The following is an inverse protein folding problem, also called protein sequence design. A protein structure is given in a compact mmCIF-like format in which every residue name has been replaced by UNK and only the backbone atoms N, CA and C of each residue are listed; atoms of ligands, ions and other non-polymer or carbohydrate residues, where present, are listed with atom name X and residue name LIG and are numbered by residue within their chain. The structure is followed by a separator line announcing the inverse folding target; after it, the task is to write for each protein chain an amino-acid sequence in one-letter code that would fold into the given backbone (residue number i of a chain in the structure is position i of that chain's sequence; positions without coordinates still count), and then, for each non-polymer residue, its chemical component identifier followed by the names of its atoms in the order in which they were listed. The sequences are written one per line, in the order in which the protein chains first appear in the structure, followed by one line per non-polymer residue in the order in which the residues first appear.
data_IF_443545800466
#
_entry.id   IF_443545800466
#
_cell.length_a   1.000
_cell.length_b   1.000
_cell.length_c   1.000
_cell.angle_alpha   90.00
_cell.angle_beta   90.00
_cell.angle_gamma   90.00
#
_symmetry.space_group_name_H-M   'P 1'
#
loop_
_entity.id
_entity.type
_entity.pdbx_description
1 polymer ?
#
# COMPACT_ATOMS: atom_id res chain seq x y z
N UNK A 1 2.59 -7.01 3.86
CA UNK A 1 1.51 -6.02 3.22
C UNK A 1 3.12 -4.97 2.65
N UNK A 2 4.00 -4.09 3.21
CA UNK A 2 5.21 -3.91 2.75
C UNK A 2 6.15 -4.82 1.59
N UNK A 3 6.04 -5.78 1.87
CA UNK A 3 6.59 -6.98 0.80
C UNK A 3 5.91 -7.21 -0.60
N UNK A 4 4.48 -7.02 -0.59
CA UNK A 4 3.62 -7.19 -1.78
C UNK A 4 3.75 -5.58 -2.39
N UNK A 5 3.88 -4.63 -1.76
CA UNK A 5 3.65 -3.25 -2.39
C UNK A 5 5.66 -3.17 -3.06
N UNK A 6 6.34 -3.46 -2.42
CA UNK A 6 7.91 -3.60 -2.87
C UNK A 6 8.30 -4.49 -4.47
N UNK A 7 7.79 -5.98 -3.83
CA UNK A 7 7.35 -6.93 -4.78
C UNK A 7 6.64 -6.66 -6.13
N UNK A 8 5.87 -6.48 -5.84
CA UNK A 8 4.81 -5.60 -7.27
C UNK A 8 5.12 -4.55 -7.88
N UNK A 9 5.66 -3.42 -7.37
CA UNK A 9 6.12 -2.40 -7.84
C UNK A 9 7.68 -3.02 -8.84
N UNK A 10 8.25 -3.57 -7.98
CA UNK A 10 9.58 -4.29 -8.68
C UNK A 10 8.89 -4.65 -10.30
N UNK A 11 7.87 -5.89 -10.08
CA UNK A 11 7.73 -6.88 -11.11
C UNK A 11 6.89 -5.85 -12.23
N UNK A 12 6.32 -4.95 -11.77
CA UNK A 12 5.40 -4.06 -12.91
C UNK A 12 6.70 -3.04 -13.74
N UNK A 13 7.59 -2.70 -13.05
CA UNK A 13 8.77 -2.26 -13.60
C UNK A 13 9.41 -2.96 -14.65
N UNK A 14 9.86 -4.33 -14.22
CA UNK A 14 10.71 -4.91 -14.96
C UNK A 14 9.58 -5.56 -16.24
N UNK A 15 8.48 -5.99 -16.11
CA UNK A 15 7.49 -5.93 -17.27
C UNK A 15 7.08 -4.33 -17.89
N UNK A 16 7.54 -3.58 -17.69
CA UNK A 16 7.29 -2.19 -18.75
C UNK A 16 8.59 -1.79 -19.10
N UNK A 17 9.59 -2.39 -18.68
CA UNK A 17 11.07 -2.51 -19.69
C UNK A 17 10.81 -3.27 -21.01
N UNK A 18 10.86 -4.56 -20.22
CA UNK A 18 10.55 -5.94 -21.25
C UNK A 18 9.58 -5.54 -22.36
N UNK A 19 8.40 -4.95 -21.63
CA UNK A 19 7.27 -4.63 -22.93
C UNK A 19 6.71 -3.52 -22.88
N UNK A 20 7.11 -2.18 -23.40
CA UNK A 20 7.13 -1.18 -23.47
C UNK A 20 5.39 -0.66 -24.39
N UNK A 21 5.39 -1.25 -24.91
CA UNK A 21 4.14 -1.08 -26.25
C UNK A 21 2.80 -2.36 -25.52
N UNK A 22 3.20 -2.98 -24.50
CA UNK A 22 1.88 -3.73 -23.53
C UNK A 22 0.88 -3.04 -23.59
N UNK A 23 -1.04 -3.96 -23.68
CA UNK A 23 -2.06 -2.67 -23.41
C UNK A 23 -2.05 -2.73 -22.13
N UNK A 24 -3.09 -1.80 -21.97
CA UNK A 24 -3.02 -1.66 -19.94
C UNK A 24 -4.24 -2.15 -19.61
N UNK A 25 -4.79 -3.42 -20.31
CA UNK A 25 -5.52 -4.74 -19.98
C UNK A 25 -4.47 -5.71 -19.60
N UNK A 26 -3.40 -6.37 -20.27
CA UNK A 26 -2.78 -6.60 -20.03
C UNK A 26 -2.05 -6.87 -18.91
N UNK A 27 -1.43 -5.45 -18.59
CA UNK A 27 -0.55 -4.96 -17.04
C UNK A 27 -1.79 -5.45 -16.24
N UNK A 28 -2.60 -4.94 -16.57
CA UNK A 28 -3.96 -5.37 -15.35
C UNK A 28 -4.42 -6.95 -14.88
N UNK A 29 -4.41 -7.45 -15.94
CA UNK A 29 -4.23 -9.21 -16.27
C UNK A 29 -3.28 -10.03 -15.22
N UNK A 30 -1.79 -9.04 -15.85
CA UNK A 30 -0.22 -9.82 -15.04
C UNK A 30 -0.65 -9.19 -13.46
N UNK A 31 -1.11 -8.41 -13.24
CA UNK A 31 -1.09 -7.69 -11.61
C UNK A 31 -2.01 -8.50 -10.78
N UNK A 32 -3.10 -8.86 -11.51
CA UNK A 32 -3.98 -9.63 -10.71
C UNK A 32 -3.49 -11.20 -10.49
N UNK A 33 -2.96 -11.82 -11.36
CA UNK A 33 -2.45 -12.88 -11.28
C UNK A 33 -1.23 -12.85 -10.24
N UNK A 34 -0.44 -12.14 -10.59
CA UNK A 34 0.60 -11.90 -9.29
C UNK A 34 0.14 -11.40 -7.93
N UNK A 35 -0.67 -10.76 -7.88
CA UNK A 35 -1.67 -10.39 -6.58
C UNK A 35 -2.25 -11.80 -6.08
N UNK A 36 -2.69 -12.62 -6.72
CA UNK A 36 -3.47 -13.77 -6.19
C UNK A 36 -2.71 -14.73 -5.69
N UNK A 37 -1.16 -15.09 -6.72
CA UNK A 37 -0.16 -15.91 -6.67
C UNK A 37 0.21 -15.29 -5.12
N UNK A 38 0.31 -14.35 -4.78
CA UNK A 38 1.07 -13.16 -3.46
C UNK A 38 0.31 -13.88 -2.31
N UNK A 39 -0.77 -13.34 -2.64
CA UNK A 39 -2.07 -13.77 -1.32
C UNK A 39 -2.23 -15.28 -1.15
N UNK A 40 -2.54 -16.24 -2.10
CA UNK A 40 -2.02 -18.06 -1.87
C UNK A 40 -0.60 -18.24 -1.29
N UNK A 41 0.52 -17.66 -1.36
CA UNK A 41 1.62 -18.19 -0.74
C UNK A 41 1.62 -17.34 0.64
N UNK A 42 1.14 -15.89 0.61
CA UNK A 42 1.04 -15.08 2.00
C UNK A 42 0.20 -15.73 3.06
N UNK A 43 -1.25 -16.27 2.66
CA UNK A 43 -2.27 -17.18 3.60
C UNK A 43 -1.71 -18.78 3.60
N UNK A 44 -0.72 -18.77 2.63
CA UNK A 44 -0.48 -20.31 3.47
C UNK A 44 0.28 -20.65 4.16
N UNK A 45 1.53 -19.42 4.15
CA UNK A 45 2.34 -19.21 5.07
C UNK A 45 2.10 -18.86 6.40
N UNK A 46 0.81 -18.31 6.40
CA UNK A 46 0.15 -17.82 7.88
C UNK A 46 -0.87 -18.90 8.36
N UNK A 47 -0.76 -19.77 7.60
CA UNK A 47 -2.14 -20.73 8.08
C UNK A 47 -1.47 -21.80 8.68
N UNK A 48 0.05 -21.95 7.87
CA UNK A 48 1.18 -23.30 8.35
C UNK A 48 1.09 -22.85 9.68
N UNK A 49 1.34 -21.89 10.69
CA UNK A 49 1.45 -21.84 11.59
C UNK A 49 0.18 -22.29 12.78
N UNK A 50 -0.31 -22.44 12.37
CA UNK A 50 -1.92 -22.72 12.80
C UNK A 50 -2.11 -24.64 12.79
N UNK A 51 -1.93 -25.20 11.78
CA UNK A 51 -1.64 -26.09 11.08
C UNK A 51 -0.63 -26.71 12.01
N UNK A 52 0.33 -26.82 12.20
CA UNK A 52 1.63 -27.33 12.53
C UNK A 52 1.54 -26.83 14.01
N UNK A 53 1.19 -26.14 14.73
CA UNK A 53 0.82 -26.24 16.53
C UNK A 53 -0.23 -26.93 16.67
N UNK A 54 -1.42 -26.89 15.60
CA UNK A 54 -2.51 -28.25 16.33
C UNK A 54 -2.22 -29.47 15.92
N UNK A 55 -1.20 -29.63 15.18
CA UNK A 55 -0.48 -31.29 14.90
C UNK A 55 0.36 -31.30 16.18
N UNK A 56 1.18 -30.47 16.49
CA UNK A 56 1.94 -30.50 17.62
C UNK A 56 1.82 -30.56 19.08
N UNK A 57 0.66 -29.85 19.17
CA UNK A 57 -0.51 -29.40 20.77
C UNK A 57 -1.13 -30.55 20.43
N UNK A 58 -1.95 -31.23 19.57
CA UNK A 58 -2.94 -32.07 19.30
C UNK A 58 -3.84 -31.49 19.95
N UNK A 59 -4.35 -30.31 19.72
CA UNK A 59 -5.38 -29.32 20.14
C UNK A 59 -5.97 -28.55 18.81
N UNK A 60 -7.31 -28.21 18.78
CA UNK A 60 -7.69 -27.38 17.45
C UNK A 60 -7.32 -25.75 17.59
N UNK A 61 -6.24 -25.83 17.53
CA UNK A 61 -5.56 -24.27 17.23
C UNK A 61 -6.03 -23.24 16.21
N UNK A 62 -6.89 -24.03 15.14
CA UNK A 62 -7.52 -23.49 14.29
C UNK A 62 -9.13 -22.89 14.65
N UNK A 63 -9.66 -23.67 15.48
CA UNK A 63 -10.93 -23.10 15.87
C UNK A 63 -10.55 -22.12 17.15
N UNK A 64 -9.31 -22.53 18.03
CA UNK A 64 -9.43 -21.03 18.68
C UNK A 64 -8.80 -19.56 18.24
N UNK A 65 -8.22 -19.76 17.28
CA UNK A 65 -7.86 -18.71 16.60
C UNK A 65 -8.88 -18.05 16.03
N UNK A 66 -10.03 -18.50 15.51
CA UNK A 66 -11.14 -18.18 14.74
C UNK A 66 -11.86 -17.77 15.76
N UNK A 67 -12.30 -18.17 17.15
CA UNK A 67 -13.21 -18.08 18.22
C UNK A 67 -12.79 -16.66 19.02
N UNK A 68 -11.23 -16.52 18.69
CA UNK A 68 -10.43 -15.29 19.73
C UNK A 68 -10.20 -14.61 18.50
N UNK A 69 -10.12 -14.51 17.22
CA UNK A 69 -10.76 -13.18 16.11
C UNK A 69 -12.22 -12.72 15.86
N UNK A 70 -13.00 -13.33 16.66
CA UNK A 70 -14.52 -13.37 16.30
C UNK A 70 -14.70 -12.16 17.81
N UNK A 71 -13.89 -12.65 18.42
CA UNK A 71 -13.85 -11.94 20.26
C UNK A 71 -12.60 -10.65 20.00
N UNK A 72 -11.99 -10.63 19.60
CA UNK A 72 -11.28 -9.29 19.58
C UNK A 72 -11.37 -8.77 17.99
N UNK A 73 -11.61 -9.23 17.15
CA UNK A 73 -11.79 -8.68 15.56
C UNK A 73 -12.88 -7.59 15.55
N UNK A 74 -14.35 -8.03 15.65
CA UNK A 74 -15.42 -7.24 15.63
C UNK A 74 -16.40 -6.94 16.57
N UNK A 75 -15.93 -7.53 17.74
CA UNK A 75 -16.38 -7.42 19.10
C UNK A 75 -15.86 -6.79 20.76
N UNK A 76 -14.36 -6.70 20.48
CA UNK A 76 -13.29 -6.20 21.07
C UNK A 76 -14.25 -5.21 22.03
N UNK A 77 -14.56 -5.20 23.59
CA UNK A 77 -14.72 -3.72 23.99
C UNK A 77 -13.90 -2.48 24.23
N UNK A 78 -12.78 -2.40 23.77
CA UNK A 78 -12.06 -2.07 23.64
C UNK A 78 -12.15 -1.21 22.05
N UNK A 79 -12.68 -1.56 20.95
CA UNK A 79 -12.81 -0.82 19.59
C UNK A 79 -14.28 -1.86 18.98
N UNK A 80 -15.08 -0.96 18.67
CA UNK A 80 -16.45 -1.38 18.08
C UNK A 80 -16.75 -0.74 16.79
N UNK A 81 -16.14 -0.95 16.04
CA UNK A 81 -16.22 -0.49 14.89
C UNK A 81 -17.43 -0.37 13.90
N UNK A 82 -18.59 0.96 14.72
CA UNK A 82 -19.94 0.55 14.26
C UNK A 82 -20.49 1.96 13.19
N UNK A 83 -19.43 2.79 12.96
CA UNK A 83 -19.17 4.22 11.78
C UNK A 83 -18.00 4.02 11.41
N UNK A 84 -18.51 4.68 9.79
CA UNK A 84 -17.49 5.25 9.29
C UNK A 84 -16.48 6.04 9.60
N UNK A 85 -16.70 7.19 10.99
CA UNK A 85 -15.38 7.70 11.50
C UNK A 85 -14.90 6.72 12.24
N UNK A 86 -15.11 5.71 13.10
CA UNK A 86 -13.34 5.00 13.45
C UNK A 86 -12.78 4.67 12.55
N UNK A 87 -12.92 4.39 11.26
CA UNK A 87 -12.34 3.96 9.75
C UNK A 87 -11.50 5.10 9.83
N UNK A 88 -12.15 6.22 9.69
CA UNK A 88 -11.05 7.40 9.55
C UNK A 88 -10.56 7.77 10.92
N UNK A 89 -10.80 8.02 11.92
CA UNK A 89 -9.56 7.77 13.22
C UNK A 89 -8.71 6.78 12.83
N UNK A 90 -8.94 5.42 12.66
CA UNK A 90 -7.69 4.50 12.48
C UNK A 90 -7.03 5.02 11.30
N UNK A 91 -7.27 5.00 9.95
CA UNK A 91 -6.51 5.49 9.35
C UNK A 91 -5.63 6.95 9.68
N UNK A 92 -6.15 7.56 10.36
CA UNK A 92 -5.54 8.84 11.27
C UNK A 92 -4.70 8.70 12.26
N UNK A 93 -4.59 7.82 12.88
CA UNK A 93 -3.27 6.79 13.92
C UNK A 93 -2.44 6.24 13.45
N UNK A 94 -2.46 5.82 12.12
CA UNK A 94 -1.31 5.16 11.64
C UNK A 94 -0.65 6.54 10.55
N UNK A 95 -1.36 6.78 10.19
CA UNK A 95 -0.60 8.35 9.53
C UNK A 95 0.05 9.29 10.56
N UNK A 96 -0.46 9.48 11.56
CA UNK A 96 0.38 9.81 12.87
C UNK A 96 1.25 9.83 13.35
N UNK A 97 1.66 7.98 13.12
CA UNK A 97 2.72 7.24 13.42
C UNK A 97 3.80 7.47 12.43
N UNK A 98 4.06 7.77 11.25
CA UNK A 98 4.48 7.96 10.35
C UNK A 98 5.12 9.05 10.97
N UNK A 99 4.71 10.02 11.75
CA UNK A 99 5.69 11.55 12.24
C UNK A 99 5.42 11.29 13.35
N UNK A 100 5.77 10.52 14.21
CA UNK A 100 6.25 10.22 15.57
C UNK A 100 6.18 11.42 16.62
N UNK A 101 7.16 12.53 16.25
CA UNK A 101 7.36 13.75 16.60
C UNK A 101 6.53 14.46 16.37
N UNK A 102 6.36 15.14 17.45
CA UNK A 102 4.84 16.41 17.18
C UNK A 102 5.59 17.96 16.54
N UNK A 103 6.18 17.50 15.47
CA UNK A 103 6.64 18.34 14.77
C UNK A 103 5.48 18.83 13.78
N UNK A 104 5.01 18.53 13.31
CA UNK A 104 3.73 18.73 12.63
C UNK A 104 2.08 18.62 13.61
N UNK A 105 2.09 19.53 14.62
CA UNK A 105 0.92 20.08 14.93
C UNK A 105 -0.42 20.38 14.42
N UNK A 106 -1.10 18.92 13.85
CA UNK A 106 -1.97 18.76 12.32
C UNK A 106 -2.91 19.59 12.13
N UNK A 107 -3.48 20.41 13.60
CA UNK A 107 -4.25 20.95 13.68
C UNK A 107 -4.00 22.72 13.20
N UNK A 108 -2.76 23.03 12.82
CA UNK A 108 -2.05 24.27 13.12
C UNK A 108 -2.37 24.51 11.41
N UNK A 109 -2.33 25.78 11.23
CA UNK A 109 -1.92 26.77 10.37
C UNK A 109 -0.84 25.32 8.83
N UNK A 110 0.10 25.58 9.86
CA UNK A 110 1.56 24.84 8.77
C UNK A 110 1.44 23.36 8.87
N UNK A 111 0.52 22.45 9.57
CA UNK A 111 -0.07 20.64 9.30
C UNK A 111 -0.65 21.20 7.99
N UNK A 112 -1.44 22.04 7.95
CA UNK A 112 -3.32 22.34 7.06
C UNK A 112 -2.75 22.72 5.42
N UNK A 113 -1.43 23.87 5.61
CA UNK A 113 -0.30 23.78 3.94
C UNK A 113 -0.11 22.88 3.40
N UNK A 114 0.78 21.57 4.94
CA UNK A 114 1.72 20.94 4.29
C UNK A 114 0.46 19.42 3.50
N UNK A 115 -0.58 19.52 3.97
CA UNK A 115 -1.49 18.10 3.59
C UNK A 115 -1.56 19.23 2.62
N UNK A 116 -2.52 20.17 2.50
CA UNK A 116 -2.60 20.76 0.88
C UNK A 116 -1.75 20.72 -0.10
N UNK A 117 -0.64 21.57 0.04
CA UNK A 117 0.58 20.65 -0.72
C UNK A 117 1.05 19.52 -1.25
N UNK A 118 0.71 18.55 -0.08
CA UNK A 118 0.89 17.01 -0.68
C UNK A 118 -0.11 16.80 -1.74
N UNK A 119 -1.20 17.03 -1.55
CA UNK A 119 -2.84 17.31 -2.17
C UNK A 119 -2.68 17.43 -3.61
N UNK A 120 -1.84 18.72 -3.74
CA UNK A 120 -1.56 19.48 -4.89
C UNK A 120 -0.78 18.58 -6.09
N UNK A 121 0.40 17.90 -4.85
CA UNK A 121 1.21 17.10 -5.58
C UNK A 121 0.95 15.93 -6.35
N UNK A 122 0.21 15.06 -5.29
CA UNK A 122 -0.93 14.20 -5.85
C UNK A 122 -2.00 14.03 -7.08
N UNK A 123 -2.34 15.06 -7.41
CA UNK A 123 -3.27 15.70 -8.29
C UNK A 123 -2.26 15.72 -9.47
N UNK A 124 -1.50 16.75 -9.30
CA UNK A 124 -0.44 16.72 -10.35
C UNK A 124 0.20 15.60 -10.88
N UNK A 125 0.68 14.81 -9.80
CA UNK A 125 0.83 13.47 -10.60
C UNK A 125 0.05 12.63 -11.47
N UNK A 126 -1.29 12.57 -11.00
CA UNK A 126 -2.53 12.25 -11.63
C UNK A 126 -2.77 12.34 -12.32
N UNK A 127 -2.75 13.98 -12.67
CA UNK A 127 -3.13 14.51 -14.11
C UNK A 127 -1.85 13.79 -15.39
N UNK A 128 -0.54 13.64 -15.01
CA UNK A 128 0.62 13.49 -15.57
C UNK A 128 0.49 12.43 -15.92
N UNK A 129 0.47 11.39 -15.14
CA UNK A 129 0.56 10.03 -15.17
C UNK A 129 -0.55 9.57 -16.34
N UNK A 130 -1.89 10.03 -16.03
CA UNK A 130 -2.92 9.52 -16.88
C UNK A 130 -3.07 10.32 -18.17
N UNK A 131 -2.19 11.13 -18.79
CA UNK A 131 -1.78 12.48 -19.54
C UNK A 131 -0.74 11.29 -20.56
N UNK A 132 0.27 11.47 -19.92
CA UNK A 132 1.24 10.67 -20.60
C UNK A 132 1.99 9.17 -19.97
N UNK A 133 1.65 8.48 -19.11
CA UNK A 133 2.11 7.48 -18.61
C UNK A 133 0.98 6.73 -17.50
N UNK A 134 -0.42 6.19 -18.84
CA UNK A 134 -1.37 5.61 -17.64
C UNK A 134 -1.24 4.72 -17.08
N UNK A 135 -0.14 4.07 -17.44
CA UNK A 135 0.27 2.30 -16.75
C UNK A 135 1.22 2.49 -15.87
N UNK A 136 1.48 3.80 -15.13
CA UNK A 136 2.12 3.65 -13.64
C UNK A 136 0.91 4.15 -12.73
N UNK A 137 -0.48 4.56 -13.35
CA UNK A 137 -1.90 4.22 -12.01
C UNK A 137 -1.50 2.95 -11.43
N UNK A 138 -1.06 1.74 -11.93
CA UNK A 138 -0.83 0.46 -11.31
C UNK A 138 -0.03 0.58 -10.19
N UNK A 139 1.14 1.17 -10.15
CA UNK A 139 2.09 1.27 -8.86
C UNK A 139 1.54 1.83 -7.48
N UNK A 140 0.41 3.10 -8.39
CA UNK A 140 0.30 3.86 -7.07
C UNK A 140 -0.97 2.90 -6.44
N UNK A 141 -1.83 2.24 -7.48
CA UNK A 141 -2.98 1.38 -6.79
C UNK A 141 -2.45 0.22 -6.10
N UNK A 142 -1.00 -0.17 -6.00
CA UNK A 142 -0.25 -1.08 -5.44
C UNK A 142 0.17 -0.78 -4.05
N UNK A 143 0.62 0.88 -4.18
CA UNK A 143 0.73 1.79 -2.92
C UNK A 143 -0.47 1.78 -2.40
N UNK A 144 -1.56 1.48 -2.64
CA UNK A 144 -2.49 1.41 -1.50
C UNK A 144 -3.03 0.27 -0.82
N UNK A 145 -1.98 -0.69 -0.71
CA UNK A 145 -2.14 -2.45 0.05
C UNK A 145 -1.80 -2.00 1.44
N UNK A 146 -1.30 -1.16 1.64
CA UNK A 146 -1.41 -1.14 3.38
C UNK A 146 -2.61 -0.85 4.20
N UNK A 147 -3.49 0.62 2.71
CA UNK A 147 -4.58 0.63 3.61
C UNK A 147 -5.68 -0.26 3.15
N UNK A 148 -5.71 -0.91 2.28
CA UNK A 148 -6.53 -2.06 2.03
C UNK A 148 -6.32 -3.31 3.45
N UNK A 149 -5.81 -3.36 4.07
CA UNK A 149 -5.31 -4.13 5.17
C UNK A 149 -5.83 -3.52 6.37
N UNK A 150 -5.92 -2.01 6.40
CA UNK A 150 -6.47 -1.43 7.55
C UNK A 150 -8.17 -1.68 7.58
N UNK A 151 -8.17 -1.53 6.61
CA UNK A 151 -9.72 -2.03 6.47
C UNK A 151 -10.46 -2.94 6.54
N UNK A 152 -9.34 -4.46 5.66
CA UNK A 152 -9.75 -5.57 5.80
C UNK A 152 -9.25 -6.12 7.68
N UNK A 153 -8.48 -5.69 8.30
CA UNK A 153 -8.40 -6.14 9.85
C UNK A 153 -8.12 -5.25 10.45
N UNK A 154 -9.17 -4.23 10.52
CA UNK A 154 -9.54 -2.74 11.38
C UNK A 154 -8.99 -3.11 12.92
N UNK A 155 -9.41 -4.36 13.58
CA UNK A 155 -9.23 -4.23 15.07
C UNK A 155 -7.85 -4.66 15.50
N UNK A 156 -7.35 -5.65 14.27
CA UNK A 156 -6.20 -5.68 13.88
C UNK A 156 -4.80 -4.57 13.82
N UNK A 157 -4.92 -3.69 13.09
CA UNK A 157 -4.28 -2.29 12.97
C UNK A 157 -4.57 -1.49 13.85
N UNK A 158 -6.11 -1.32 14.68
CA UNK A 158 -5.65 -0.87 15.76
C UNK A 158 -5.25 -0.78 17.26
N UNK A 159 -5.36 -2.32 17.08
CA UNK A 159 -4.43 -2.46 18.19
C UNK A 159 -2.91 -2.35 18.28
N UNK A 160 -2.78 -2.70 16.90
CA UNK A 160 -1.48 -2.80 16.67
C UNK A 160 -0.65 -1.71 15.68
N UNK A 161 -1.32 -0.32 15.40
CA UNK A 161 -1.43 0.91 15.33
C UNK A 161 0.57 1.59 14.96
N UNK A 162 1.21 0.63 16.44
CA UNK A 162 2.48 1.55 16.56
C UNK A 162 3.17 0.17 15.60
N UNK A 163 3.02 -0.73 15.17
CA UNK A 163 3.72 -1.58 13.93
C UNK A 163 3.24 -1.46 12.95
N UNK A 164 1.83 -1.48 12.52
CA UNK A 164 1.62 -1.55 11.66
C UNK A 164 1.35 -0.63 10.31
N UNK A 165 1.84 0.68 10.87
CA UNK A 165 1.79 2.08 10.35
C UNK A 165 3.05 1.62 9.32
N UNK A 166 4.32 1.16 9.68
CA UNK A 166 5.38 0.57 8.83
C UNK A 166 5.32 0.21 7.47
N UNK A 167 3.99 -0.27 7.47
CA UNK A 167 3.75 -1.07 6.13
C UNK A 167 3.35 0.03 4.89
N UNK A 168 3.10 1.48 5.18
CA UNK A 168 3.09 2.23 4.33
C UNK A 168 4.00 2.71 3.65
N UNK A 169 5.56 2.60 4.27
CA UNK A 169 6.95 2.08 3.59
C UNK A 169 6.74 1.92 2.47
N UNK A 170 5.41 0.87 1.94
CA UNK A 170 5.20 0.63 0.59
C UNK A 170 4.86 2.22 -0.12
N UNK A 171 3.83 2.81 0.62
CA UNK A 171 2.85 3.83 -0.48
C UNK A 171 3.37 4.64 -0.59
N UNK A 172 5.32 5.22 0.54
CA UNK A 172 5.90 6.15 0.07
C UNK A 172 6.92 5.21 -1.23
N UNK A 173 7.63 4.59 -1.22
CA UNK A 173 8.17 3.49 -2.13
C UNK A 173 7.35 3.66 -3.28
N UNK A 174 6.01 3.40 -3.59
CA UNK A 174 5.23 3.21 -4.83
C UNK A 174 5.08 5.11 -5.49
N UNK A 175 4.81 5.90 -4.57
CA UNK A 175 5.22 7.27 -4.49
C UNK A 175 5.81 7.96 -5.33
N UNK A 176 7.16 7.36 -4.28
CA UNK A 176 8.63 8.34 -5.05
C UNK A 176 9.00 7.70 -6.25
N UNK A 177 8.58 6.45 -6.32
CA UNK A 177 8.87 6.09 -7.71
C UNK A 177 8.63 6.17 -8.60
N UNK A 178 6.82 6.41 -9.05
CA UNK A 178 6.10 7.50 -9.68
C UNK A 178 6.80 8.56 -10.19
N UNK A 179 6.68 9.58 -9.05
CA UNK A 179 7.45 10.71 -9.37
C UNK A 179 8.90 10.76 -9.72
N UNK A 180 9.99 9.83 -9.91
CA UNK A 180 11.24 9.80 -10.47
C UNK A 180 10.67 9.09 -11.66
N UNK A 181 10.06 8.71 -12.17
CA UNK A 181 9.80 8.24 -13.45
C UNK A 181 8.62 9.82 -14.21
N UNK A 182 7.83 9.97 -13.84
CA UNK A 182 7.08 10.80 -14.04
C UNK A 182 8.00 12.11 -14.53
N UNK A 183 8.71 13.00 -12.93
CA UNK A 183 9.70 13.94 -13.92
C UNK A 183 11.16 13.77 -14.23
N UNK A 184 11.54 12.66 -13.91
CA UNK A 184 13.13 12.59 -14.37
C UNK A 184 13.58 12.00 -15.96
N UNK A 185 12.38 11.28 -16.42
CA UNK A 185 12.39 10.12 -17.69
C UNK A 185 12.49 10.86 -18.49
N UNK A 186 11.66 11.80 -18.90
CA UNK A 186 11.25 12.90 -19.74
C UNK A 186 12.00 13.70 -20.23
N UNK A 187 13.42 14.29 -19.22
CA UNK A 187 14.35 14.98 -19.84
C UNK A 187 15.72 14.40 -20.66
N UNK A 188 15.69 12.89 -20.62
CA UNK A 188 16.78 12.38 -21.03
C UNK A 188 16.07 12.20 -22.27
N UNK A 189 15.10 11.77 -23.07
CA UNK A 189 14.48 11.61 -24.22
C UNK A 189 15.19 12.89 -24.76
N UNK A 190 14.64 13.65 -24.87
CA UNK A 190 14.46 14.95 -25.43
C UNK A 190 16.22 15.54 -25.34
N UNK A 191 16.94 15.53 -24.73
CA UNK A 191 18.43 15.54 -24.42
C UNK A 191 19.10 14.84 -25.70
N UNK A 192 18.79 13.70 -25.18
CA UNK A 192 19.74 12.76 -26.20
C UNK A 192 19.34 13.45 -27.89
N UNK A 193 17.95 13.41 -28.09
CA UNK A 193 17.42 14.02 -29.64
C UNK A 193 18.03 15.02 -29.89
N UNK A 194 18.57 15.96 -28.95
CA UNK A 194 19.19 16.92 -29.42
C UNK A 194 20.99 16.81 -29.66
N UNK A 195 21.15 16.26 -28.87
CA UNK A 195 23.13 15.78 -29.42
C UNK A 195 23.13 14.76 -30.64
N UNK A 196 21.79 14.46 -30.82
CA UNK A 196 21.79 13.41 -32.24
C UNK A 196 21.66 14.38 -33.80
N UNK A 197 21.26 16.06 -33.22
CA UNK A 197 20.76 17.00 -34.21
C UNK A 197 22.22 17.72 -34.12
N UNK A 198 23.45 18.03 -33.73
CA UNK A 198 24.58 18.52 -33.55
C UNK A 198 25.85 18.09 -33.85
#
# INVERSE_FOLDING_TARGET
MASYTLVMNMLLIKRDVKHENEQIKDKFVFLLKCSASWCIGYLGLWMSKWILSSIILRKNIILDAYLETKKYGIQSSEYDMKSGRDVLELISKEIKQIFPINLIAWNSLFGKILIMMLICILLFLLYRIFKEKPKYVFCLLVGCAPYVWFLACPGHSWVHFWFTYRSQVGTVFAFVFVCFNVFFIKNNKSEILQETHT
#
